data_IF_262309748235
#
_entry.id   IF_262309748235
#
_cell.length_a   1.000
_cell.length_b   1.000
_cell.length_c   1.000
_cell.angle_alpha   90.00
_cell.angle_beta   90.00
_cell.angle_gamma   90.00
#
_symmetry.space_group_name_H-M   'P 1'
#
loop_
_entity.id
_entity.type
_entity.pdbx_description
1 polymer ?
#
# COMPACT_ATOMS: atom_id res chain seq x y z
N UNK A 1 -12.64 2.98 -16.62
CA UNK A 1 -12.53 2.45 -15.11
C UNK A 1 -11.70 1.31 -14.83
N UNK A 2 -11.07 1.11 -13.51
CA UNK A 2 -10.28 0.35 -13.60
C UNK A 2 -11.02 -0.98 -13.37
N UNK A 3 -10.83 -2.09 -14.27
CA UNK A 3 -12.18 -2.76 -14.00
C UNK A 3 -11.93 -3.67 -12.72
N UNK A 4 -13.51 -3.78 -12.20
CA UNK A 4 -13.38 -4.31 -10.82
C UNK A 4 -13.52 -6.26 -10.68
N UNK A 5 -13.68 -6.76 -11.87
CA UNK A 5 -14.17 -8.29 -12.01
C UNK A 5 -12.69 -8.91 -11.54
N UNK A 6 -11.02 -8.55 -12.15
CA UNK A 6 -9.82 -8.92 -11.82
C UNK A 6 -10.14 -9.90 -10.22
N UNK A 7 -10.49 -8.95 -9.12
CA UNK A 7 -10.79 -8.56 -7.71
C UNK A 7 -11.48 -9.48 -7.49
N UNK A 8 -12.94 -9.26 -7.96
CA UNK A 8 -13.93 -10.69 -7.25
C UNK A 8 -13.85 -11.79 -7.94
N UNK A 9 -13.41 -12.02 -8.65
CA UNK A 9 -12.51 -13.36 -9.28
C UNK A 9 -11.80 -14.25 -8.18
N UNK A 10 -10.76 -13.03 -7.77
CA UNK A 10 -9.79 -13.78 -6.80
C UNK A 10 -10.47 -13.80 -5.96
N UNK A 11 -11.99 -13.61 -5.09
CA UNK A 11 -12.34 -13.90 -3.99
C UNK A 11 -13.24 -15.11 -4.26
N UNK A 12 -13.71 -15.48 -5.41
CA UNK A 12 -14.13 -16.77 -6.24
C UNK A 12 -13.93 -18.10 -5.65
N UNK A 13 -14.83 -18.62 -4.90
CA UNK A 13 -14.30 -19.99 -3.90
C UNK A 13 -13.61 -20.14 -2.80
N UNK A 14 -13.13 -18.53 -2.26
CA UNK A 14 -12.10 -18.51 -1.35
C UNK A 14 -12.93 -18.50 0.23
N UNK A 15 -12.22 -19.18 1.39
CA UNK A 15 -12.97 -18.87 2.41
C UNK A 15 -12.26 -17.52 3.21
N UNK A 16 -13.10 -16.89 3.38
CA UNK A 16 -12.84 -15.36 3.98
C UNK A 16 -12.53 -15.52 5.78
N UNK A 17 -11.57 -15.30 6.31
CA UNK A 17 -10.94 -14.85 7.66
C UNK A 17 -11.54 -13.99 8.22
N UNK A 18 -11.44 -13.06 7.66
CA UNK A 18 -11.99 -11.86 8.32
C UNK A 18 -11.90 -11.23 7.24
N UNK A 19 -13.08 -9.73 8.32
CA UNK A 19 -13.76 -8.42 7.54
C UNK A 19 -13.48 -7.92 8.00
N UNK A 20 -12.49 -6.50 7.60
CA UNK A 20 -12.14 -5.10 8.08
C UNK A 20 -13.10 -4.25 7.43
N UNK A 21 -13.15 -2.94 8.64
CA UNK A 21 -13.31 -1.79 8.15
C UNK A 21 -12.56 -0.55 8.25
N UNK A 22 -11.80 0.96 7.74
CA UNK A 22 -11.57 1.68 8.16
C UNK A 22 -11.93 2.66 7.21
N UNK A 23 -12.71 3.25 8.08
CA UNK A 23 -13.97 4.39 7.54
C UNK A 23 -15.10 3.80 6.68
N UNK A 24 -14.34 4.50 5.38
CA UNK A 24 -15.72 3.88 4.31
C UNK A 24 -15.14 2.65 3.32
N UNK A 25 -13.91 2.41 3.76
CA UNK A 25 -13.36 1.15 3.19
C UNK A 25 -13.68 -0.30 4.27
N UNK A 26 -13.98 -1.21 3.05
CA UNK A 26 -14.21 -2.78 3.41
C UNK A 26 -13.02 -3.53 3.01
N UNK A 27 -12.39 -4.26 4.18
CA UNK A 27 -11.33 -5.19 3.47
C UNK A 27 -11.58 -6.31 3.66
N UNK A 28 -11.80 -7.41 2.73
CA UNK A 28 -12.41 -8.69 3.10
C UNK A 28 -10.81 -9.56 2.57
N UNK A 29 -10.05 -10.39 4.13
CA UNK A 29 -9.19 -10.86 4.27
C UNK A 29 -9.72 -12.71 3.80
N UNK A 30 -8.83 -13.08 3.27
CA UNK A 30 -9.28 -14.56 2.37
C UNK A 30 -8.35 -15.34 2.87
N UNK A 31 -8.08 -16.48 2.79
CA UNK A 31 -6.87 -17.53 2.70
C UNK A 31 -6.95 -17.76 1.09
N UNK A 32 -5.29 -18.33 0.85
CA UNK A 32 -4.97 -18.71 -0.48
C UNK A 32 -3.47 -19.41 0.05
N UNK A 33 -3.72 -20.92 -0.58
CA UNK A 33 -2.40 -21.95 -0.25
C UNK A 33 -1.82 -21.19 1.58
N UNK A 34 -2.18 -21.15 2.85
CA UNK A 34 -2.01 -21.14 4.05
C UNK A 34 -1.61 -19.48 3.82
N UNK A 35 -1.65 -18.74 3.06
CA UNK A 35 -1.51 -17.01 3.38
C UNK A 35 -2.97 -16.28 3.19
N UNK A 36 -2.60 -15.25 4.06
CA UNK A 36 -3.84 -14.09 4.22
C UNK A 36 -3.59 -13.16 2.64
N UNK A 37 -4.35 -12.99 1.77
CA UNK A 37 -4.37 -12.36 0.95
C UNK A 37 -5.97 -11.11 1.62
N UNK A 38 -5.59 -10.27 0.71
CA UNK A 38 -6.51 -9.54 0.99
C UNK A 38 -7.50 -8.85 -0.05
N UNK A 39 -8.94 -8.06 -0.16
CA UNK A 39 -9.49 -7.32 -1.40
C UNK A 39 -9.29 -6.43 -0.72
N UNK A 40 -9.75 -5.01 -1.04
CA UNK A 40 -10.26 -4.04 -0.57
C UNK A 40 -11.28 -3.31 -1.57
N UNK A 41 -12.49 -2.68 -0.73
CA UNK A 41 -13.04 -1.88 -1.40
C UNK A 41 -13.29 -0.63 -0.86
N UNK A 42 -12.95 0.45 -1.94
CA UNK A 42 -13.39 1.88 -1.78
C UNK A 42 -14.84 2.29 -2.51
N UNK A 43 -15.71 2.62 -1.99
CA UNK A 43 -16.88 3.58 -1.76
C UNK A 43 -16.42 4.84 -2.66
N UNK A 44 -16.57 5.22 -3.85
CA UNK A 44 -16.88 6.51 -4.86
C UNK A 44 -17.89 7.35 -5.19
N UNK A 45 -18.04 8.18 -4.62
CA UNK A 45 -19.52 9.35 -4.88
C UNK A 45 -18.78 10.33 -6.06
N UNK A 46 -19.03 10.90 -7.22
CA UNK A 46 -19.00 11.94 -8.00
C UNK A 46 -20.20 12.30 -8.36
N UNK A 47 -20.74 13.58 -7.96
CA UNK A 47 -21.67 14.54 -8.35
C UNK A 47 -21.46 15.86 -8.96
N UNK A 48 -22.36 16.21 -9.87
CA UNK A 48 -22.32 17.70 -10.52
C UNK A 48 -23.62 18.10 -11.33
N UNK A 49 -23.55 19.04 -12.29
CA UNK A 49 -24.32 19.61 -12.93
C UNK A 49 -24.52 18.37 -14.00
N UNK A 50 -23.81 17.32 -14.20
CA UNK A 50 -23.72 16.59 -15.54
C UNK A 50 -23.97 15.26 -15.19
N UNK A 51 -24.25 14.54 -13.66
CA UNK A 51 -24.67 13.42 -13.17
C UNK A 51 -24.17 13.58 -12.02
N UNK A 52 -24.57 11.98 -11.26
CA UNK A 52 -24.12 11.42 -10.14
C UNK A 52 -24.02 9.76 -10.33
N UNK A 53 -22.81 9.49 -9.95
CA UNK A 53 -22.43 8.14 -10.20
C UNK A 53 -21.27 7.67 -8.25
N UNK A 54 -22.35 6.77 -8.30
CA UNK A 54 -21.59 5.55 -6.99
C UNK A 54 -21.49 4.62 -7.81
N UNK A 55 -19.69 4.03 -7.61
CA UNK A 55 -19.33 3.20 -7.80
C UNK A 55 -18.23 2.57 -6.70
N UNK A 56 -17.95 1.02 -7.04
CA UNK A 56 -16.64 0.25 -6.21
C UNK A 56 -15.92 0.70 -7.07
N UNK A 57 -14.54 0.86 -5.76
CA UNK A 57 -13.06 0.55 -6.97
C UNK A 57 -12.53 -0.62 -5.76
N UNK A 58 -11.55 -1.55 -6.61
CA UNK A 58 -11.23 -2.36 -5.88
C UNK A 58 -9.36 -2.64 -6.05
N UNK A 59 -8.62 -2.56 -4.80
CA UNK A 59 -7.73 -3.03 -5.11
C UNK A 59 -7.27 -4.16 -4.00
N UNK A 60 -5.71 -4.88 -4.19
CA UNK A 60 -5.30 -5.83 -3.38
C UNK A 60 -4.68 -5.55 -1.73
N UNK A 61 -4.59 -4.38 -1.80
CA UNK A 61 -3.61 -3.72 -0.35
C UNK A 61 -4.43 -4.01 0.68
N UNK A 62 -4.03 -4.19 1.71
CA UNK A 62 -4.77 -4.60 2.76
C UNK A 62 -4.51 -3.30 3.61
N UNK A 63 -5.62 -2.76 4.39
CA UNK A 63 -6.09 -1.60 5.02
C UNK A 63 -4.78 -1.50 6.14
N UNK A 64 -4.40 -0.49 6.95
CA UNK A 64 -3.63 -0.09 7.43
C UNK A 64 -3.53 -0.72 8.86
N UNK A 65 -3.37 -0.90 9.95
CA UNK A 65 -3.28 -1.19 11.43
C UNK A 65 -4.32 -1.08 11.88
N UNK A 66 -4.67 0.25 11.68
CA UNK A 66 -5.96 0.59 12.13
C UNK A 66 -7.26 0.73 12.16
N UNK A 67 -7.37 -0.70 11.27
CA UNK A 67 -8.64 -1.03 10.80
C UNK A 67 -8.83 -1.86 11.86
N UNK A 68 -10.40 -1.67 11.87
CA UNK A 68 -11.20 -2.82 13.04
C UNK A 68 -12.27 -3.51 12.42
N UNK A 69 -12.42 -4.59 13.11
CA UNK A 69 -12.92 -6.17 12.65
C UNK A 69 -14.66 -5.48 12.62
N UNK A 70 -15.11 -6.01 11.45
CA UNK A 70 -16.47 -5.76 10.53
C UNK A 70 -17.18 -6.47 11.73
N UNK A 71 -18.41 -6.14 12.39
CA UNK A 71 -19.40 -6.89 12.91
C UNK A 71 -19.89 -7.99 12.38
N UNK A 72 -19.81 -8.37 11.38
CA UNK A 72 -20.40 -9.19 10.45
C UNK A 72 -19.29 -10.40 10.41
N UNK A 73 -17.68 -10.00 10.47
CA UNK A 73 -16.59 -11.18 9.87
C UNK A 73 -16.55 -12.44 10.23
N UNK A 74 -17.48 -12.77 11.67
CA UNK A 74 -17.57 -13.94 12.13
C UNK A 74 -18.27 -15.12 11.29
N UNK A 75 -19.52 -13.68 10.34
CA UNK A 75 -20.36 -14.84 9.99
C UNK A 75 -19.89 -15.53 8.35
N UNK A 76 -19.43 -14.37 8.06
CA UNK A 76 -18.72 -15.02 6.14
C UNK A 76 -17.77 -16.52 6.45
N UNK A 77 -17.98 -17.23 5.87
CA UNK A 77 -17.21 -18.89 5.46
C UNK A 77 -16.79 -18.93 4.29
N UNK A 78 -17.31 -19.43 3.72
CA UNK A 78 -17.13 -19.56 2.29
C UNK A 78 -17.87 -18.69 1.42
N UNK A 79 -17.10 -17.55 0.33
CA UNK A 79 -17.88 -16.50 -0.66
C UNK A 79 -17.31 -17.90 -1.65
N UNK A 80 -19.02 -18.63 -2.37
CA UNK A 80 -18.82 -18.94 -3.36
C UNK A 80 -18.96 -18.00 -4.41
N UNK A 81 -19.41 -16.66 -4.68
CA UNK A 81 -19.62 -15.84 -5.71
C UNK A 81 -19.97 -14.58 -5.43
N UNK A 82 -18.87 -13.20 -6.54
CA UNK A 82 -19.89 -11.95 -6.21
C UNK A 82 -20.59 -11.80 -7.28
N UNK A 83 -21.22 -10.87 -7.07
CA UNK A 83 -22.26 -10.64 -8.29
C UNK A 83 -22.65 -9.34 -7.83
N UNK A 84 -22.26 -8.34 -9.27
CA UNK A 84 -22.18 -6.73 -9.27
C UNK A 84 -23.46 -6.62 -10.32
N UNK A 85 -24.40 -5.56 -9.34
CA UNK A 85 -25.01 -4.98 -10.23
C UNK A 85 -25.17 -3.44 -10.41
N UNK A 86 -25.79 -3.62 -11.68
CA UNK A 86 -25.35 -2.18 -11.88
C UNK A 86 -26.39 -1.10 -12.65
N UNK A 87 -27.00 -0.56 -12.35
CA UNK A 87 -28.42 0.68 -12.57
C UNK A 87 -27.47 1.88 -13.70
N UNK A 88 -27.67 2.19 -14.74
CA UNK A 88 -27.15 2.93 -15.45
C UNK A 88 -28.40 3.59 -16.16
N UNK A 89 -28.64 5.01 -15.90
CA UNK A 89 -30.03 5.98 -16.53
C UNK A 89 -29.11 7.28 -16.70
N UNK A 90 -28.78 7.81 -18.45
CA UNK A 90 -28.33 9.07 -18.74
C UNK A 90 -27.06 9.19 -18.21
N UNK A 91 -27.00 9.64 -17.13
CA UNK A 91 -25.28 10.55 -16.64
C UNK A 91 -25.48 9.73 -14.99
N UNK A 92 -26.29 9.20 -14.69
CA UNK A 92 -26.24 8.21 -13.44
C UNK A 92 -25.79 6.75 -13.32
N UNK A 93 -25.03 6.42 -12.67
CA UNK A 93 -24.40 5.05 -12.31
C UNK A 93 -24.39 4.66 -11.16
N UNK A 94 -25.29 3.39 -10.95
CA UNK A 94 -24.77 3.16 -9.24
C UNK A 94 -24.39 1.67 -9.35
N UNK A 95 -24.07 1.39 -8.03
CA UNK A 95 -23.21 -0.26 -8.24
C UNK A 95 -23.61 -0.68 -6.75
N UNK A 96 -24.14 -2.01 -6.79
CA UNK A 96 -24.31 -3.16 -5.52
C UNK A 96 -23.70 -4.06 -6.04
N UNK A 97 -23.17 -4.65 -4.97
CA UNK A 97 -22.12 -5.79 -4.75
C UNK A 97 -22.69 -6.91 -3.88
N UNK A 98 -23.25 -8.04 -4.54
CA UNK A 98 -23.85 -8.95 -3.28
C UNK A 98 -22.52 -9.71 -3.21
N UNK A 99 -21.81 -10.31 -2.05
CA UNK A 99 -21.30 -11.41 -1.48
C UNK A 99 -21.93 -12.91 -1.32
N UNK A 100 -21.61 -13.82 -2.07
CA UNK A 100 -22.49 -15.05 -1.75
C UNK A 100 -22.46 -15.96 -1.40
N UNK A 101 -22.36 -16.60 -0.04
CA UNK A 101 -21.66 -17.26 1.04
C UNK A 101 -22.72 -19.03 1.06
N UNK A 102 -21.66 -19.57 1.66
CA UNK A 102 -22.27 -20.65 2.42
C UNK A 102 -23.57 -20.58 3.65
N UNK A 103 -23.45 -19.34 4.00
CA UNK A 103 -23.99 -18.95 5.36
C UNK A 103 -25.02 -17.78 5.11
N UNK A 104 -25.38 -17.97 3.92
CA UNK A 104 -26.00 -16.17 3.64
C UNK A 104 -25.54 -15.06 3.08
N UNK A 105 -26.50 -13.97 2.47
CA UNK A 105 -25.70 -13.31 1.34
C UNK A 105 -25.35 -12.21 1.93
N UNK A 106 -24.71 -11.24 1.43
CA UNK A 106 -24.35 -10.24 2.11
C UNK A 106 -24.20 -8.80 0.67
N UNK A 107 -25.14 -7.52 0.88
CA UNK A 107 -24.75 -6.52 -0.17
C UNK A 107 -23.65 -5.66 0.75
N UNK A 108 -23.48 -5.08 0.19
CA UNK A 108 -22.56 -4.13 -0.13
C UNK A 108 -22.74 -3.27 -0.52
N UNK A 109 -23.87 -1.80 -0.18
CA UNK A 109 -24.38 -0.38 -1.12
C UNK A 109 -23.99 0.35 -0.83
N UNK A 110 -24.59 1.53 -1.53
CA UNK A 110 -24.88 2.85 -0.86
C UNK A 110 -25.67 3.34 0.05
N UNK A 111 -25.30 4.12 0.96
CA UNK A 111 -26.48 4.07 2.19
C UNK A 111 -26.41 6.01 1.91
N UNK A 112 -27.82 6.24 1.55
CA UNK A 112 -27.74 7.76 1.29
C UNK A 112 -28.86 8.68 2.80
N UNK A 113 -29.42 7.20 3.21
CA UNK A 113 -30.41 8.25 4.18
C UNK A 113 -30.33 8.16 5.58
N UNK A 114 -29.13 7.89 6.35
CA UNK A 114 -28.22 8.60 7.61
C UNK A 114 -27.23 9.13 7.09
N UNK A 115 -27.72 10.25 7.90
CA UNK A 115 -26.60 11.57 7.67
C UNK A 115 -25.43 11.23 8.47
N UNK A 116 -24.35 10.16 8.14
CA UNK A 116 -23.36 9.50 8.33
C UNK A 116 -22.37 10.31 7.58
N UNK A 117 -21.17 10.68 7.84
CA UNK A 117 -19.94 10.90 7.05
C UNK A 117 -19.66 9.38 5.85
N UNK A 118 -20.31 8.71 6.26
CA UNK A 118 -19.83 7.52 5.39
C UNK A 118 -21.45 6.98 4.48
N UNK A 119 -20.86 6.91 3.43
CA UNK A 119 -22.46 6.10 2.39
C UNK A 119 -21.82 4.96 2.28
N UNK A 120 -20.81 4.12 2.89
CA UNK A 120 -20.74 2.67 2.73
C UNK A 120 -21.15 1.46 3.55
N UNK A 121 -22.29 0.94 3.28
CA UNK A 121 -23.28 0.17 3.80
C UNK A 121 -22.95 -1.77 3.44
N UNK A 122 -22.97 -2.47 4.61
CA UNK A 122 -22.87 -4.00 4.48
C UNK A 122 -23.86 -4.36 5.21
N UNK A 123 -24.62 -5.28 4.79
CA UNK A 123 -26.43 -6.00 5.58
C UNK A 123 -26.31 -7.29 4.69
N UNK A 124 -26.36 -8.16 5.80
CA UNK A 124 -26.69 -9.28 5.42
C UNK A 124 -27.96 -9.75 5.05
N UNK A 125 -28.50 -10.41 4.11
CA UNK A 125 -29.80 -10.87 3.99
C UNK A 125 -30.42 -10.04 3.13
N UNK A 126 -29.83 -8.37 2.74
CA UNK A 126 -30.62 -7.64 1.99
C UNK A 126 -30.34 -7.95 0.49
N UNK A 127 -31.65 -7.72 -0.44
CA UNK A 127 -32.09 -8.15 -1.34
C UNK A 127 -31.29 -7.19 -2.36
N UNK A 128 -30.39 -7.20 -3.10
CA UNK A 128 -30.27 -6.20 -4.52
C UNK A 128 -31.93 -5.62 -5.50
N UNK A 129 -31.57 -3.92 -5.50
CA UNK A 129 -32.23 -3.47 -5.66
C UNK A 129 -32.29 -2.99 -7.33
N UNK A 130 -30.73 -3.22 -7.54
CA UNK A 130 -30.02 -2.85 -9.19
C UNK A 130 -30.49 -4.24 -10.01
N UNK A 131 -30.65 -3.86 -11.32
CA UNK A 131 -30.25 -4.97 -12.40
C UNK A 131 -28.75 -5.50 -12.46
N UNK A 132 -28.77 -7.36 -12.36
CA UNK A 132 -27.02 -8.06 -12.12
C UNK A 132 -26.59 -7.65 -13.28
N UNK A 133 -25.48 -7.06 -13.48
CA UNK A 133 -24.59 -6.73 -14.43
C UNK A 133 -24.15 -8.34 -15.11
N UNK A 134 -23.49 -8.27 -15.84
CA UNK A 134 -22.85 -9.88 -16.82
C UNK A 134 -21.38 -9.99 -16.31
N UNK A 135 -21.21 -10.58 -15.45
CA UNK A 135 -20.36 -11.71 -15.12
C UNK A 135 -18.94 -11.14 -16.03
N UNK A 136 -17.47 -10.91 -16.10
CA UNK A 136 -16.48 -10.81 -17.06
C UNK A 136 -15.27 -11.80 -16.02
N UNK A 137 -14.73 -13.23 -16.89
CA UNK A 137 -14.07 -13.67 -16.56
C UNK A 137 -12.46 -12.89 -16.66
N UNK A 138 -11.98 -12.13 -15.99
CA UNK A 138 -10.86 -11.29 -16.11
C UNK A 138 -9.74 -11.65 -14.64
N UNK A 139 -8.61 -11.93 -15.22
CA UNK A 139 -7.58 -12.07 -13.87
C UNK A 139 -7.25 -11.04 -13.45
N UNK A 140 -6.38 -10.89 -12.59
CA UNK A 140 -5.38 -10.27 -11.98
C UNK A 140 -4.14 -10.47 -13.54
N UNK A 141 -3.20 -8.72 -13.15
CA UNK A 141 -2.08 -8.91 -13.91
C UNK A 141 -1.44 -9.94 -13.54
N UNK A 142 -0.72 -10.88 -14.47
CA UNK A 142 0.60 -11.60 -14.09
C UNK A 142 1.77 -11.21 -13.58
N UNK A 143 2.00 -9.56 -14.56
CA UNK A 143 3.31 -9.48 -14.79
C UNK A 143 3.67 -8.75 -12.72
N UNK A 144 4.86 -8.72 -12.45
CA UNK A 144 5.04 -8.48 -11.28
C UNK A 144 4.93 -7.00 -10.49
N UNK A 145 4.93 -5.87 -11.34
CA UNK A 145 4.49 -4.43 -11.33
C UNK A 145 3.92 -4.35 -12.83
N UNK A 146 3.20 -2.72 -12.65
CA UNK A 146 3.18 -1.90 -14.06
C UNK A 146 4.19 -1.63 -14.32
N UNK A 147 5.17 -1.90 -15.54
CA UNK A 147 5.80 -0.91 -15.67
C UNK A 147 5.87 0.38 -16.58
N UNK A 148 4.16 0.84 -16.84
CA UNK A 148 4.39 2.63 -16.48
C UNK A 148 4.26 3.49 -15.47
N UNK A 149 3.34 2.98 -14.78
CA UNK A 149 3.53 3.08 -13.21
C UNK A 149 5.21 3.73 -12.50
N UNK A 150 5.66 2.52 -12.91
CA UNK A 150 7.45 2.55 -12.62
C UNK A 150 7.77 3.81 -13.25
N UNK A 151 7.36 3.66 -14.61
CA UNK A 151 8.29 4.76 -15.22
C UNK A 151 7.83 6.29 -15.24
N UNK A 152 6.42 6.23 -14.84
CA UNK A 152 6.39 7.73 -14.16
C UNK A 152 6.35 8.04 -13.48
N UNK A 153 6.63 7.21 -12.23
CA UNK A 153 7.16 7.80 -10.64
C UNK A 153 8.67 7.76 -10.65
N UNK A 154 9.60 7.10 -11.65
CA UNK A 154 10.54 7.61 -11.77
C UNK A 154 11.06 8.32 -12.40
N UNK A 155 10.43 8.83 -13.83
CA UNK A 155 10.35 10.22 -14.54
C UNK A 155 10.04 11.59 -13.13
N UNK A 156 9.11 11.42 -12.35
CA UNK A 156 9.07 12.31 -11.21
C UNK A 156 9.88 12.45 -10.11
N UNK A 157 10.35 11.30 -9.86
CA UNK A 157 11.25 11.31 -8.74
C UNK A 157 12.90 11.57 -9.22
N UNK A 158 13.51 11.24 -10.35
CA UNK A 158 14.44 11.87 -11.14
C UNK A 158 14.16 13.69 -11.48
N UNK A 159 13.02 14.37 -12.12
CA UNK A 159 13.19 15.53 -12.38
C UNK A 159 12.80 16.33 -10.36
N UNK A 160 12.57 15.69 -10.10
CA UNK A 160 12.34 16.40 -8.79
C UNK A 160 13.66 16.25 -8.00
N UNK A 161 14.83 15.13 -7.92
CA UNK A 161 15.98 15.12 -7.38
C UNK A 161 16.99 16.15 -8.27
N UNK A 162 16.99 16.16 -9.56
CA UNK A 162 17.50 17.20 -10.84
C UNK A 162 19.16 16.38 -10.60
N UNK A 163 19.89 17.40 -10.23
CA UNK A 163 21.66 17.72 -10.08
C UNK A 163 22.18 16.73 -8.67
N UNK A 164 21.09 16.44 -7.95
CA UNK A 164 21.23 15.78 -6.82
C UNK A 164 22.62 14.84 -7.20
N UNK A 165 23.47 14.64 -5.92
CA UNK A 165 24.69 13.99 -5.90
C UNK A 165 24.71 12.59 -4.44
N UNK A 166 25.03 11.74 -4.80
CA UNK A 166 25.47 10.90 -3.53
C UNK A 166 26.46 11.44 -3.00
N UNK A 167 26.66 10.88 -1.95
CA UNK A 167 27.83 11.34 -0.63
C UNK A 167 29.61 10.47 -1.66
N UNK A 168 29.11 10.08 -2.49
CA UNK A 168 30.24 9.63 -3.58
C UNK A 168 30.51 10.10 -4.65
N UNK A 169 29.57 11.08 -5.01
CA UNK A 169 29.54 11.75 -6.26
C UNK A 169 28.96 11.21 -7.48
N UNK A 170 28.35 10.30 -7.15
CA UNK A 170 27.45 9.90 -8.39
C UNK A 170 25.96 10.48 -8.25
N UNK A 171 25.08 10.23 -9.70
CA UNK A 171 23.72 11.22 -9.70
C UNK A 171 22.84 10.66 -8.38
N UNK A 172 21.77 11.18 -7.88
CA UNK A 172 21.41 10.82 -6.39
C UNK A 172 20.29 9.49 -7.26
N UNK A 173 19.81 9.03 -8.78
CA UNK A 173 19.43 8.31 -9.31
C UNK A 173 19.67 6.90 -9.11
N UNK A 174 21.37 6.51 -8.75
CA UNK A 174 21.72 5.51 -8.06
C UNK A 174 21.51 5.08 -7.20
N UNK A 175 21.15 5.86 -5.84
CA UNK A 175 20.58 5.33 -4.95
C UNK A 175 18.96 5.06 -4.85
N UNK A 176 17.79 5.69 -5.51
CA UNK A 176 17.11 5.69 -5.80
C UNK A 176 16.59 3.89 -6.48
N UNK A 177 17.66 3.55 -7.74
CA UNK A 177 17.36 2.49 -8.14
C UNK A 177 18.07 1.43 -7.21
N UNK A 178 18.80 1.45 -6.40
CA UNK A 178 19.21 0.37 -5.86
C UNK A 178 18.20 -0.04 -4.62
N UNK A 179 17.90 1.34 -3.96
CA UNK A 179 16.38 1.01 -3.27
C UNK A 179 15.70 0.20 -4.08
N UNK A 180 15.06 0.23 -4.99
CA UNK A 180 14.13 0.16 -5.57
C UNK A 180 14.72 -1.16 -6.02
N UNK A 181 15.42 -1.72 -6.55
CA UNK A 181 16.30 -3.08 -6.80
C UNK A 181 16.03 -4.18 -5.65
N UNK A 182 16.33 -3.40 -4.35
CA UNK A 182 16.47 -4.31 -3.12
C UNK A 182 15.18 -4.63 -2.85
N UNK A 183 13.83 -3.76 -3.10
CA UNK A 183 12.29 -3.73 -2.97
C UNK A 183 12.09 -5.01 -4.12
N UNK A 184 12.32 -4.84 -5.32
CA UNK A 184 11.91 -5.88 -6.53
C UNK A 184 12.36 -7.30 -6.52
N UNK A 185 14.14 -7.19 -5.95
CA UNK A 185 14.57 -8.53 -5.02
C UNK A 185 13.65 -9.36 -3.98
N UNK A 186 13.53 -8.70 -3.26
CA UNK A 186 12.70 -9.27 -2.03
C UNK A 186 11.30 -9.84 -2.14
N UNK A 187 10.50 -9.78 -3.53
CA UNK A 187 9.58 -9.84 -4.01
C UNK A 187 9.42 -11.26 -4.54
N UNK A 188 10.44 -11.55 -5.44
CA UNK A 188 11.20 -12.95 -5.36
C UNK A 188 11.17 -13.93 -3.88
N UNK A 189 11.12 -13.33 -2.86
CA UNK A 189 11.97 -14.41 -1.75
C UNK A 189 10.28 -14.15 -0.86
N UNK A 190 9.07 -13.48 -0.84
CA UNK A 190 8.48 -13.23 0.09
C UNK A 190 7.23 -11.77 -0.46
N UNK A 191 7.01 -12.83 -1.82
CA UNK A 191 5.82 -12.08 -2.73
C UNK A 191 4.35 -11.75 -1.87
N UNK A 192 4.41 -10.28 -1.87
CA UNK A 192 3.19 -9.42 -1.80
C UNK A 192 2.26 -9.63 -3.04
N UNK A 193 0.42 -8.58 -3.03
CA UNK A 193 0.15 -8.86 -4.03
C UNK A 193 0.70 -7.72 -4.89
N UNK A 194 -0.28 -7.92 -6.34
CA UNK A 194 0.15 -7.18 -7.42
C UNK A 194 0.15 -5.62 -6.71
N UNK A 195 -0.69 -4.92 -5.99
CA UNK A 195 -1.16 -3.85 -6.07
C UNK A 195 0.10 -2.94 -5.04
N UNK A 196 0.30 -4.05 -4.08
CA UNK A 196 1.71 -4.08 -2.62
C UNK A 196 2.42 -3.86 -3.31
N UNK A 197 3.27 -4.42 -4.72
CA UNK A 197 4.37 -4.16 -5.32
C UNK A 197 4.34 -2.75 -5.67
N UNK A 198 3.50 -2.49 -6.73
CA UNK A 198 3.52 -1.11 -6.96
C UNK A 198 2.99 0.27 -6.17
N UNK A 199 2.74 -0.02 -4.96
CA UNK A 199 2.60 0.84 -4.47
C UNK A 199 4.18 0.97 -3.42
N UNK A 200 4.62 -0.42 -3.08
CA UNK A 200 6.19 -0.26 -2.50
C UNK A 200 7.28 0.28 -3.38
N UNK A 201 7.26 -0.11 -4.55
CA UNK A 201 8.53 0.36 -5.60
C UNK A 201 8.22 1.69 -5.85
N UNK A 202 7.00 2.48 -5.92
CA UNK A 202 6.78 3.45 -6.11
C UNK A 202 7.57 4.33 -4.63
N UNK A 203 7.24 4.21 -3.66
CA UNK A 203 7.50 4.46 -2.06
C UNK A 203 8.70 4.38 -2.88
N UNK A 204 9.56 3.41 -2.89
CA UNK A 204 10.79 3.07 -2.83
C UNK A 204 11.72 4.17 -3.65
N UNK A 205 10.80 4.44 -5.06
CA UNK A 205 11.60 5.46 -5.94
C UNK A 205 11.39 6.82 -5.14
N UNK A 206 10.37 6.71 -4.50
CA UNK A 206 9.97 8.58 -4.04
C UNK A 206 10.58 8.81 -2.74
N UNK A 207 10.36 7.95 -2.05
CA UNK A 207 11.11 8.08 -0.64
C UNK A 207 11.75 9.14 -0.03
N UNK A 208 12.70 9.70 -0.30
CA UNK A 208 13.83 10.88 -0.15
C UNK A 208 12.92 11.83 -1.11
N UNK A 209 11.92 12.18 -1.54
CA UNK A 209 11.42 13.39 -2.54
C UNK A 209 11.38 14.44 -1.26
N UNK A 210 10.24 14.20 -0.56
CA UNK A 210 9.78 15.24 0.28
C UNK A 210 10.86 15.59 1.17
N UNK A 211 12.27 14.95 1.55
CA UNK A 211 13.06 14.99 2.26
C UNK A 211 14.17 15.76 1.99
N UNK A 212 14.40 15.58 0.55
CA UNK A 212 15.79 15.95 0.44
C UNK A 212 15.80 17.75 -0.93
N UNK A 213 14.33 17.21 -1.55
CA UNK A 213 13.70 18.26 -2.80
C UNK A 213 12.68 19.38 -2.32
N UNK A 214 12.84 20.03 -2.93
CA UNK A 214 11.74 21.37 -2.82
C UNK A 214 10.12 20.60 -3.10
N UNK A 215 9.92 19.43 -3.11
CA UNK A 215 8.50 19.14 -3.63
C UNK A 215 7.99 18.54 -2.70
N UNK A 216 6.78 18.34 -2.74
CA UNK A 216 5.95 17.64 -1.42
C UNK A 216 4.80 17.10 -1.90
N UNK A 217 4.95 15.69 -2.21
CA UNK A 217 3.89 14.63 -2.41
C UNK A 217 3.15 14.48 -1.74
N UNK A 218 2.04 14.74 -2.71
CA UNK A 218 0.96 14.65 -2.20
C UNK A 218 -0.47 13.46 -2.97
N UNK A 219 -2.10 13.51 -3.03
CA UNK A 219 -2.85 12.43 -3.56
C UNK A 219 -3.09 13.28 -4.86
N UNK A 220 -2.73 14.58 -5.16
CA UNK A 220 -2.90 15.05 -6.55
C UNK A 220 -1.76 15.95 -7.21
N UNK A 221 -0.65 14.93 -6.63
CA UNK A 221 0.84 14.94 -7.20
C UNK A 221 0.88 13.91 -8.74
N UNK A 222 1.46 14.67 -9.73
CA UNK A 222 1.43 14.06 -11.19
C UNK A 222 2.09 12.57 -10.76
N UNK A 223 2.01 11.51 -9.88
CA UNK A 223 2.45 10.57 -9.51
C UNK A 223 1.43 9.32 -10.42
N UNK A 224 2.20 8.14 -10.52
CA UNK A 224 1.18 7.06 -11.08
C UNK A 224 0.61 6.17 -10.09
N UNK A 225 -0.26 5.06 -10.12
CA UNK A 225 -1.06 3.94 -9.00
C UNK A 225 -1.96 4.58 -8.29
N UNK A 226 -1.43 3.90 -6.97
CA UNK A 226 -2.32 4.50 -6.11
C UNK A 226 -2.16 5.51 -5.20
N UNK A 227 -2.00 6.67 -5.63
CA UNK A 227 -1.58 8.02 -5.23
C UNK A 227 -1.94 8.45 -3.68
N UNK A 228 -3.07 7.76 -3.31
CA UNK A 228 -3.47 8.57 -1.71
C UNK A 228 -2.24 7.05 -0.77
N UNK A 229 -2.01 6.35 -0.98
CA UNK A 229 -1.41 4.76 -0.15
C UNK A 229 0.03 5.37 -0.21
N UNK A 230 0.47 6.05 -2.18
CA UNK A 230 1.78 6.36 -1.89
C UNK A 230 2.49 7.45 -1.44
N UNK A 231 1.24 8.69 -1.29
CA UNK A 231 1.35 9.91 -0.37
C UNK A 231 2.04 10.06 0.63
N UNK A 232 0.78 9.10 1.13
CA UNK A 232 0.24 8.86 2.82
C UNK A 232 2.34 7.56 3.31
N UNK A 233 2.55 6.78 2.54
CA UNK A 233 3.93 6.22 2.59
C UNK A 233 4.70 7.58 2.90
N UNK A 234 5.23 8.06 1.58
CA UNK A 234 6.62 8.62 1.40
C UNK A 234 6.56 9.69 2.44
N UNK A 235 5.27 10.25 2.83
CA UNK A 235 5.03 11.45 4.36
C UNK A 235 5.66 10.74 5.64
N UNK A 236 5.72 8.80 5.57
CA UNK A 236 5.77 8.15 6.96
C UNK A 236 7.42 8.29 6.36
N UNK A 237 7.81 7.70 5.27
CA UNK A 237 9.52 7.52 5.19
C UNK A 237 10.43 9.24 5.54
N UNK A 238 9.56 10.23 5.41
CA UNK A 238 10.27 11.40 5.25
C UNK A 238 10.69 12.04 7.06
N UNK A 239 11.42 12.07 6.83
CA UNK A 239 12.04 12.57 8.48
C UNK A 239 11.86 14.57 8.77
N UNK A 240 10.87 14.41 9.75
CA UNK A 240 10.71 15.70 9.82
C UNK A 240 12.25 16.31 10.82
N UNK A 241 12.52 17.02 9.47
CA UNK A 241 13.44 18.12 10.00
C UNK A 241 13.36 19.02 11.28
N UNK A 242 12.34 19.35 11.44
CA UNK A 242 11.75 20.51 12.60
C UNK A 242 12.13 19.93 14.03
N UNK A 243 12.17 18.46 14.03
CA UNK A 243 12.43 17.67 15.55
C UNK A 243 14.30 18.29 15.73
N UNK A 244 14.23 18.34 17.23
CA UNK A 244 15.55 18.85 17.58
C UNK A 244 16.83 17.75 17.51
N UNK A 245 16.50 16.51 17.22
CA UNK A 245 17.45 15.70 16.96
C UNK A 245 17.13 14.48 15.91
N UNK A 246 18.42 14.27 15.32
CA UNK A 246 18.08 12.94 14.14
C UNK A 246 17.84 11.24 14.76
N UNK A 247 17.54 11.55 16.05
CA UNK A 247 17.20 10.49 16.81
C UNK A 247 15.69 10.67 16.92
N UNK A 248 15.31 11.97 17.03
CA UNK A 248 13.60 11.91 17.57
C UNK A 248 13.25 11.95 15.99
N UNK A 249 13.66 12.65 14.95
CA UNK A 249 13.39 12.35 13.83
C UNK A 249 13.03 10.91 13.12
N UNK A 250 14.12 10.14 13.46
CA UNK A 250 13.77 8.55 13.13
C UNK A 250 12.97 7.94 13.82
N UNK A 251 12.68 8.12 15.37
CA UNK A 251 11.44 7.84 15.90
C UNK A 251 10.02 7.90 15.76
N UNK A 252 10.27 9.91 15.44
CA UNK A 252 8.61 10.31 14.43
C UNK A 252 8.53 9.09 13.38
N UNK A 253 9.45 8.98 12.39
CA UNK A 253 9.35 8.21 11.16
C UNK A 253 8.61 6.74 11.31
N UNK A 254 9.62 5.99 11.75
CA UNK A 254 9.17 4.71 12.32
C UNK A 254 7.82 4.88 13.13
N UNK A 255 6.87 5.27 13.96
CA UNK A 255 5.82 5.61 14.21
C UNK A 255 4.80 5.65 13.67
N UNK A 256 5.16 6.78 12.29
CA UNK A 256 4.48 6.77 11.56
C UNK A 256 4.50 5.67 10.12
N UNK A 257 5.15 5.10 10.18
CA UNK A 257 5.29 3.82 9.18
C UNK A 257 4.93 2.73 9.92
N UNK A 258 4.89 2.58 11.54
CA UNK A 258 3.87 1.32 12.12
C UNK A 258 2.69 1.97 11.92
N UNK A 259 2.16 2.54 11.83
CA UNK A 259 0.19 3.21 11.35
C UNK A 259 0.31 3.02 9.53
N UNK A 260 1.32 2.47 8.74
CA UNK A 260 1.47 2.08 7.40
C UNK A 260 1.13 0.63 6.76
N UNK A 261 0.71 -0.17 5.94
CA UNK A 261 0.64 -0.88 5.21
C UNK A 261 1.86 -1.52 5.13
N UNK A 262 2.31 -2.99 5.66
CA UNK A 262 3.74 -3.58 5.20
C UNK A 262 4.71 -3.23 4.15
N UNK A 263 3.85 -3.11 2.82
CA UNK A 263 4.63 -2.68 1.70
C UNK A 263 5.37 -1.39 1.60
N UNK A 264 4.64 -0.66 2.32
CA UNK A 264 5.45 1.07 2.73
C UNK A 264 6.16 0.80 3.43
N UNK A 265 6.81 0.19 5.02
CA UNK A 265 7.41 -0.33 5.92
C UNK A 265 8.60 -0.65 5.51
N UNK A 266 8.70 -2.16 4.60
CA UNK A 266 9.63 -2.46 4.05
C UNK A 266 10.55 -1.45 3.50
N UNK A 267 9.65 -0.46 2.60
CA UNK A 267 11.15 0.29 2.24
C UNK A 267 12.10 0.96 2.83
N UNK A 268 11.41 1.14 4.01
CA UNK A 268 12.51 1.72 4.76
C UNK A 268 14.05 0.64 5.78
N UNK A 269 13.44 -0.40 5.48
CA UNK A 269 14.40 -1.53 5.56
C UNK A 269 15.31 -1.88 4.27
N UNK A 270 14.79 -1.75 2.98
CA UNK A 270 15.37 -1.60 1.86
C UNK A 270 16.54 -0.68 1.40
N UNK A 271 16.26 0.94 2.48
CA UNK A 271 16.66 2.39 2.40
C UNK A 271 17.90 1.88 3.24
N UNK A 272 17.94 1.42 4.49
CA UNK A 272 19.09 0.68 5.74
C UNK A 272 19.96 0.25 4.69
N UNK A 273 19.45 -1.35 4.08
CA UNK A 273 20.32 -2.22 3.56
C UNK A 273 21.19 -1.78 2.47
N UNK A 274 20.86 -0.66 1.93
CA UNK A 274 21.41 0.16 0.39
C UNK A 274 22.73 0.91 0.99
N UNK A 275 22.17 1.56 1.93
CA UNK A 275 22.71 2.43 3.13
C UNK A 275 24.03 1.96 4.23
N UNK A 276 23.73 0.59 4.45
CA UNK A 276 24.44 -0.11 5.30
C UNK A 276 26.22 -0.75 4.60
N UNK A 277 26.58 0.20 3.85
CA UNK A 277 27.55 -0.23 3.54
C UNK A 277 29.37 0.51 4.42
N UNK A 278 30.51 0.26 3.34
CA UNK A 278 31.45 1.07 3.69
C UNK A 278 31.26 2.43 3.93
N UNK A 279 31.57 2.98 5.14
CA UNK A 279 31.12 4.09 5.70
C UNK A 279 32.39 5.27 4.80
N UNK A 280 31.55 6.79 4.81
CA UNK A 280 32.58 7.59 4.17
C UNK A 280 33.55 7.96 4.81
N UNK A 281 34.68 8.35 4.36
CA UNK A 281 36.03 8.28 4.74
C UNK A 281 35.85 9.23 6.08
N UNK A 282 35.10 10.26 5.87
CA UNK A 282 35.06 11.49 6.66
C UNK A 282 34.13 11.44 8.21
N UNK A 283 33.84 10.02 8.21
CA UNK A 283 33.15 9.29 9.68
C UNK A 283 33.84 9.21 10.29
N UNK A 284 33.64 9.92 11.80
CA UNK A 284 33.93 9.23 13.14
C UNK A 284 33.46 8.28 13.67
N UNK A 285 34.08 7.65 14.60
CA UNK A 285 33.86 6.26 15.29
C UNK A 285 32.12 6.46 15.82
N UNK A 286 32.15 7.55 16.59
CA UNK A 286 30.51 8.12 17.14
C UNK A 286 29.76 8.35 16.02
N UNK A 287 29.63 8.92 14.55
CA UNK A 287 28.81 8.79 13.83
C UNK A 287 28.65 7.62 13.09
N UNK A 288 29.68 6.43 13.00
CA UNK A 288 29.29 4.93 12.21
C UNK A 288 29.07 4.16 13.47
N UNK A 289 28.94 4.54 14.98
CA UNK A 289 28.46 3.71 15.82
C UNK A 289 26.79 3.96 16.34
N UNK A 290 26.36 5.42 15.69
CA UNK A 290 25.27 6.17 15.83
C UNK A 290 24.45 5.67 14.51
N UNK A 291 24.81 5.10 13.68
CA UNK A 291 24.35 5.07 12.22
C UNK A 291 24.17 3.61 12.40
N UNK A 292 25.06 2.72 12.70
CA UNK A 292 24.88 1.46 13.56
C UNK A 292 23.23 0.83 14.23
N UNK A 293 23.38 1.94 15.74
CA UNK A 293 22.35 1.88 16.54
C UNK A 293 20.94 2.41 15.72
N UNK A 294 20.86 3.45 15.16
CA UNK A 294 19.44 3.53 13.73
C UNK A 294 19.26 2.31 12.79
N UNK A 295 19.86 1.88 12.74
CA UNK A 295 19.99 0.19 11.79
C UNK A 295 18.94 -0.77 12.55
N UNK A 296 19.91 -0.78 14.30
CA UNK A 296 19.65 -1.65 14.41
C UNK A 296 17.68 -1.39 15.32
N UNK A 297 17.75 0.07 15.80
CA UNK A 297 16.10 0.37 15.78
C UNK A 297 15.30 0.14 14.58
N UNK A 298 16.16 0.52 13.55
CA UNK A 298 14.88 0.13 12.47
C UNK A 298 14.57 -1.35 12.53
N UNK A 299 15.54 -2.54 12.46
CA UNK A 299 15.63 -3.81 12.39
C UNK A 299 14.11 -4.18 13.89
N UNK A 300 14.34 -3.70 14.28
CA UNK A 300 13.55 -4.03 15.63
C UNK A 300 12.32 -3.40 15.25
N UNK A 301 12.15 -2.07 15.42
CA UNK A 301 10.59 -1.08 14.76
C UNK A 301 9.62 -1.98 13.89
N UNK A 302 10.50 -2.41 12.48
CA UNK A 302 9.85 -2.67 11.35
C UNK A 302 10.30 -4.19 10.46
N UNK A 303 11.16 -5.04 11.52
CA UNK A 303 11.77 -6.01 10.76
C UNK A 303 9.95 -7.42 10.35
N UNK A 304 8.83 -6.90 11.41
CA UNK A 304 7.68 -7.74 11.04
C UNK A 304 7.25 -7.19 9.37
N UNK A 305 7.72 -6.10 8.90
CA UNK A 305 7.01 -6.17 7.64
C UNK A 305 7.61 -6.41 6.41
N UNK A 306 8.69 -7.58 6.78
CA UNK A 306 9.09 -8.15 5.53
C UNK A 306 10.31 -9.31 6.12
N UNK A 307 10.24 -10.81 6.44
CA UNK A 307 11.16 -11.36 7.03
C UNK A 307 12.14 -11.74 6.01
N UNK A 308 12.09 -11.82 4.92
CA UNK A 308 13.43 -11.70 4.02
C UNK A 308 14.65 -10.70 4.01
N UNK A 309 13.79 -9.27 3.85
CA UNK A 309 14.71 -7.55 4.45
C UNK A 309 15.31 -7.91 5.82
N UNK A 310 14.04 -8.09 6.98
CA UNK A 310 15.20 -7.72 8.00
C UNK A 310 16.03 -8.68 8.38
N UNK A 311 16.14 -9.97 7.83
CA UNK A 311 17.36 -10.92 8.37
C UNK A 311 18.64 -10.55 7.28
N UNK A 312 18.57 -10.00 6.25
CA UNK A 312 19.35 -9.48 5.06
C UNK A 312 19.60 -7.96 5.80
N UNK A 313 19.10 -7.41 6.68
CA UNK A 313 19.59 -6.37 6.99
C UNK A 313 20.40 -6.39 8.86
N UNK A 314 19.63 -7.72 9.18
CA UNK A 314 20.60 -8.46 10.54
C UNK A 314 21.78 -9.19 9.60
N UNK A 315 22.06 -9.59 8.64
CA UNK A 315 23.33 -9.72 8.42
C UNK A 315 24.64 -8.65 7.98
N UNK A 316 23.75 -7.54 7.45
CA UNK A 316 24.42 -6.24 6.91
C UNK A 316 24.71 -5.42 8.29
N UNK A 317 23.68 -5.32 9.40
CA UNK A 317 23.99 -5.21 10.68
C UNK A 317 25.62 -5.93 11.11
N UNK A 318 25.41 -7.13 11.26
CA UNK A 318 26.36 -7.82 11.99
C UNK A 318 27.99 -7.80 11.04
N UNK A 319 27.94 -7.53 9.91
CA UNK A 319 28.74 -7.09 9.10
C UNK A 319 29.45 -5.96 9.03
N UNK A 320 28.72 -5.15 9.37
CA UNK A 320 29.54 -3.77 9.42
C UNK A 320 30.21 -3.26 10.46
N UNK A 321 30.21 -4.26 11.44
CA UNK A 321 31.34 -4.32 12.66
C UNK A 321 32.94 -4.57 11.96
N UNK A 322 32.96 -4.49 11.01
CA UNK A 322 34.06 -4.97 10.15
C UNK A 322 34.55 -3.10 10.38
N UNK A 323 34.01 -2.43 9.76
CA UNK A 323 34.14 -0.92 9.57
C UNK A 323 34.04 0.22 10.64
N UNK A 324 34.12 -0.18 12.24
CA UNK A 324 34.05 0.11 13.34
C UNK A 324 35.31 0.36 13.89
#
# INVERSE_FOLDING_TARGET
MNSIWPYLNALKARRIKAVYTLNNLVELAYEVEGRTKSVTFSFHTEGGAMGYVESFYCDTIPLPPAKVLHPLSGTFHVLKECRLYVGESGWEHFEELELVTDRGNYLLFFDTLEKKEHYAAMQKDKSPTLPLATPKEVFLPQELFNVDDFRENLAFALKAHGEQKTPHGLPYAMHLLSVTAEVINAFSREPLSYDEHNVAIACALLHDVNEDTTTCITKESPIAGHKEVIAKGVHALTKDKSLPSKEAQMRKSLDQLKKRQNCVALVKLADRIVNLGEPPKHWDSLKKRAYLEEAQLILHELGYAHTYLASKLQDKIKAYSLYM
#
